data_IF_646867948455
#
_entry.id   IF_646867948455
#
_cell.length_a   1.000
_cell.length_b   1.000
_cell.length_c   1.000
_cell.angle_alpha   90.00
_cell.angle_beta   90.00
_cell.angle_gamma   90.00
#
_symmetry.space_group_name_H-M   'P 1'
#
loop_
_entity.id
_entity.type
_entity.pdbx_description
1 polymer ?
#
# COMPACT_ATOMS: atom_id res chain seq x y z
N UNK A 1 21.72 20.80 -33.55
CA UNK A 1 21.00 19.75 -33.59
C UNK A 1 21.26 18.68 -32.36
N UNK A 2 22.54 18.13 -32.41
CA UNK A 2 23.17 17.32 -31.33
C UNK A 2 23.02 17.07 -30.02
N UNK A 3 22.63 18.43 -29.78
CA UNK A 3 22.69 18.64 -27.81
C UNK A 3 21.31 17.96 -27.67
N UNK A 4 20.25 18.41 -28.29
CA UNK A 4 19.39 18.23 -27.83
C UNK A 4 18.66 16.82 -28.25
N UNK A 5 19.54 16.27 -28.37
CA UNK A 5 19.07 14.46 -29.05
C UNK A 5 20.21 13.71 -27.86
N UNK A 6 21.22 14.58 -27.35
CA UNK A 6 21.93 13.88 -26.23
C UNK A 6 21.14 14.09 -25.01
N UNK A 7 20.96 15.14 -24.64
CA UNK A 7 20.02 15.53 -23.43
C UNK A 7 18.74 14.79 -23.82
N UNK A 8 17.68 14.24 -24.65
CA UNK A 8 17.02 13.73 -24.72
C UNK A 8 17.22 12.31 -24.29
N UNK A 9 18.23 11.06 -24.59
CA UNK A 9 18.76 10.14 -24.74
C UNK A 9 19.35 10.24 -22.91
N UNK A 10 19.67 11.18 -22.82
CA UNK A 10 20.11 11.16 -20.89
C UNK A 10 19.17 11.20 -20.21
N UNK A 11 17.87 11.93 -20.50
CA UNK A 11 16.83 11.90 -19.55
C UNK A 11 16.17 10.57 -20.12
N UNK A 12 15.79 10.19 -20.83
CA UNK A 12 15.58 8.84 -21.41
C UNK A 12 15.87 7.72 -20.45
N UNK A 13 17.43 7.60 -20.07
CA UNK A 13 17.94 6.43 -19.81
C UNK A 13 17.95 7.05 -18.29
N UNK A 14 17.84 8.21 -17.54
CA UNK A 14 17.75 8.52 -16.73
C UNK A 14 16.05 8.20 -15.81
N UNK A 15 15.50 8.43 -16.98
CA UNK A 15 14.01 8.14 -16.56
C UNK A 15 13.81 6.53 -16.24
N UNK A 16 13.98 5.63 -17.17
CA UNK A 16 14.05 4.33 -17.24
C UNK A 16 15.07 3.69 -16.01
N UNK A 17 16.04 3.92 -15.88
CA UNK A 17 16.55 3.50 -14.84
C UNK A 17 15.74 3.91 -13.23
N UNK A 18 15.39 4.94 -12.82
CA UNK A 18 14.62 5.60 -12.28
C UNK A 18 13.24 5.01 -11.72
N UNK A 19 12.60 4.79 -13.15
CA UNK A 19 11.12 3.71 -12.67
C UNK A 19 11.29 2.79 -12.82
N UNK A 20 12.01 1.64 -13.58
CA UNK A 20 12.05 0.39 -13.48
C UNK A 20 12.13 -0.21 -12.13
N UNK A 21 13.41 0.11 -11.11
CA UNK A 21 13.70 -0.15 -9.65
C UNK A 21 12.23 0.54 -8.91
N UNK A 22 12.04 0.75 -9.18
CA UNK A 22 10.96 2.04 -8.19
C UNK A 22 9.19 1.48 -8.70
N UNK A 23 9.01 0.87 -9.76
CA UNK A 23 7.93 0.27 -10.25
C UNK A 23 7.79 -1.09 -9.92
N UNK A 24 8.61 -1.92 -9.52
CA UNK A 24 8.33 -3.19 -8.92
C UNK A 24 8.48 -3.46 -7.59
N UNK A 25 8.82 -2.58 -6.98
CA UNK A 25 8.85 -2.48 -5.63
C UNK A 25 7.92 -2.02 -5.19
N UNK A 26 7.27 -0.74 -5.40
CA UNK A 26 6.23 0.14 -4.24
C UNK A 26 4.66 -0.30 -5.23
N UNK A 27 4.52 -0.50 -6.37
CA UNK A 27 3.19 -0.49 -7.48
C UNK A 27 2.61 -2.36 -6.67
N UNK A 28 3.59 -3.22 -5.92
CA UNK A 28 3.03 -4.46 -5.38
C UNK A 28 2.40 -4.29 -4.40
N UNK A 29 3.31 -3.40 -3.22
CA UNK A 29 2.05 -2.76 -1.90
C UNK A 29 1.17 -2.34 -2.20
N UNK A 30 0.94 -1.11 -2.85
CA UNK A 30 -0.03 -0.33 -3.33
C UNK A 30 -1.17 -0.87 -3.84
N UNK A 31 -0.84 -1.85 -4.66
CA UNK A 31 -1.85 -2.28 -5.06
C UNK A 31 -2.57 -3.96 -3.88
N UNK A 32 -1.32 -4.37 -3.42
CA UNK A 32 -1.64 -4.98 -2.22
C UNK A 32 -2.66 -4.57 -1.06
N UNK A 33 -2.56 -3.23 -0.76
CA UNK A 33 -3.01 -2.20 0.01
C UNK A 33 -4.27 -2.14 -0.32
N UNK A 34 -4.46 -1.89 -1.46
CA UNK A 34 -6.08 -1.63 -2.24
C UNK A 34 -6.90 -2.73 -2.54
N UNK A 35 -6.11 -4.25 -2.51
CA UNK A 35 -6.76 -5.63 -2.33
C UNK A 35 -7.25 -5.87 -0.94
N UNK A 36 -6.88 -5.22 -0.13
CA UNK A 36 -6.50 -5.66 1.17
C UNK A 36 -8.21 -4.77 1.81
N UNK A 37 -8.14 -3.75 1.16
CA UNK A 37 -9.07 -2.67 1.73
C UNK A 37 -10.11 -2.78 1.14
N UNK A 38 -10.47 -3.49 -0.13
CA UNK A 38 -11.72 -3.75 -0.98
C UNK A 38 -12.19 -5.61 -0.41
N UNK A 39 -11.33 -6.59 0.16
CA UNK A 39 -11.42 -7.63 0.86
C UNK A 39 -12.00 -7.15 2.68
N UNK A 40 -11.46 -6.27 2.85
CA UNK A 40 -12.15 -6.21 4.28
C UNK A 40 -13.35 -5.38 4.28
N UNK A 41 -13.83 -4.15 3.38
CA UNK A 41 -15.03 -4.01 3.04
C UNK A 41 -16.14 -4.69 2.57
N UNK A 42 -15.70 -5.67 1.73
CA UNK A 42 -16.67 -6.47 1.30
C UNK A 42 -16.92 -6.99 2.62
N UNK A 43 -16.30 -7.88 3.36
CA UNK A 43 -16.75 -8.74 4.67
C UNK A 43 -17.44 -7.77 5.41
N UNK A 44 -16.77 -6.10 6.03
CA UNK A 44 -17.52 -5.73 6.56
C UNK A 44 -18.91 -5.35 6.11
N UNK A 45 -19.14 -5.37 5.06
CA UNK A 45 -20.70 -4.45 4.36
C UNK A 45 -21.50 -5.89 4.35
N UNK A 46 -21.26 -7.10 4.25
CA UNK A 46 -21.95 -8.31 4.30
C UNK A 46 -21.98 -9.27 5.84
N UNK A 47 -21.16 -9.31 6.53
CA UNK A 47 -21.01 -9.54 7.81
C UNK A 47 -22.40 -9.25 8.85
N UNK A 48 -22.79 -8.00 8.92
CA UNK A 48 -24.02 -7.74 9.24
C UNK A 48 -25.16 -8.27 9.07
N UNK A 49 -25.63 -8.63 7.35
CA UNK A 49 -26.44 -9.58 7.16
C UNK A 49 -26.57 -10.77 7.24
N UNK A 50 -25.24 -11.35 7.45
CA UNK A 50 -25.29 -12.74 7.76
C UNK A 50 -25.55 -12.94 9.44
N UNK A 51 -25.09 -12.13 10.17
CA UNK A 51 -25.95 -11.88 11.10
C UNK A 51 -27.25 -11.65 11.55
N UNK A 52 -28.05 -10.96 10.10
CA UNK A 52 -29.40 -11.10 10.81
C UNK A 52 -29.92 -12.51 9.80
N UNK A 53 -29.66 -13.05 9.25
CA UNK A 53 -30.54 -14.27 8.34
C UNK A 53 -29.90 -15.37 9.14
N UNK A 54 -29.06 -15.55 10.64
CA UNK A 54 -28.81 -16.73 10.99
C UNK A 54 -30.03 -16.61 12.40
N UNK A 55 -30.61 -17.53 12.44
CA UNK A 55 -31.85 -17.92 13.22
C UNK A 55 -31.08 -17.48 14.42
N UNK A 56 -31.36 -16.31 15.50
CA UNK A 56 -30.05 -15.96 16.58
C UNK A 56 -30.37 -17.05 17.54
N UNK A 57 -30.94 -18.05 17.67
CA UNK A 57 -31.37 -19.62 18.84
C UNK A 57 -30.22 -20.65 18.17
N UNK A 58 -28.88 -20.64 17.39
CA UNK A 58 -28.28 -21.56 17.33
C UNK A 58 -26.26 -21.41 17.35
N UNK A 59 -26.46 -20.07 18.28
CA UNK A 59 -25.42 -19.65 17.71
C UNK A 59 -25.16 -18.67 19.93
N UNK A 60 -23.98 -19.94 20.25
CA UNK A 60 -23.70 -19.08 21.68
C UNK A 60 -23.27 -17.80 21.80
N UNK A 61 -23.84 -17.30 23.09
CA UNK A 61 -23.79 -15.73 23.32
C UNK A 61 -21.59 -15.45 22.98
N UNK A 62 -21.03 -16.65 23.22
CA UNK A 62 -19.72 -16.09 22.96
C UNK A 62 -19.48 -15.88 21.78
N UNK A 63 -19.80 -16.86 20.33
CA UNK A 63 -19.64 -16.91 19.13
C UNK A 63 -20.17 -15.37 18.79
N UNK A 64 -21.15 -15.32 19.48
CA UNK A 64 -21.70 -14.08 18.58
C UNK A 64 -20.97 -12.76 18.81
N UNK A 65 -20.07 -12.47 20.08
CA UNK A 65 -19.13 -11.99 20.64
C UNK A 65 -17.70 -11.82 19.59
N UNK A 66 -17.50 -12.66 19.81
CA UNK A 66 -16.13 -13.70 18.94
C UNK A 66 -16.29 -13.26 17.28
N UNK A 67 -17.50 -12.95 16.38
CA UNK A 67 -18.00 -13.23 15.35
C UNK A 67 -17.61 -11.35 15.78
N UNK A 68 -18.83 -10.54 15.83
CA UNK A 68 -18.36 -8.84 16.47
C UNK A 68 -17.09 -8.79 16.39
N UNK A 69 -16.18 -9.47 17.32
CA UNK A 69 -14.63 -9.14 17.55
C UNK A 69 -13.89 -9.11 15.98
N UNK A 70 -14.05 -10.39 15.25
CA UNK A 70 -13.40 -10.13 14.43
C UNK A 70 -14.14 -9.59 13.13
N UNK A 71 -15.27 -8.67 12.98
CA UNK A 71 -15.59 -8.03 11.99
C UNK A 71 -15.19 -6.30 12.23
N UNK A 72 -15.08 -5.67 13.82
CA UNK A 72 -14.18 -4.86 14.50
C UNK A 72 -12.87 -4.97 13.87
N UNK A 73 -12.34 -6.24 14.32
CA UNK A 73 -10.24 -6.12 13.71
C UNK A 73 -10.49 -5.90 12.12
N UNK A 74 -11.44 -6.61 11.81
CA UNK A 74 -11.74 -6.42 10.11
C UNK A 74 -11.78 -4.42 9.41
N UNK A 75 -12.93 -4.70 10.28
CA UNK A 75 -13.18 -2.66 10.22
C UNK A 75 -12.04 -1.91 10.23
N UNK A 76 -11.10 -2.05 11.44
CA UNK A 76 -9.45 -1.55 12.12
C UNK A 76 -9.17 -1.21 10.99
N UNK A 77 -8.50 -2.44 10.27
CA UNK A 77 -7.63 -2.94 9.04
C UNK A 77 -7.88 -1.40 8.03
N UNK A 78 -9.08 -1.45 7.78
CA UNK A 78 -9.40 -0.46 6.36
C UNK A 78 -8.80 1.03 6.81
N UNK A 79 -9.12 1.91 8.02
CA UNK A 79 -8.31 2.80 8.22
C UNK A 79 -6.63 3.10 8.19
N UNK A 80 -6.01 1.54 8.81
CA UNK A 80 -4.62 1.65 8.24
C UNK A 80 -4.32 1.48 6.87
N UNK A 81 -5.15 0.52 6.17
CA UNK A 81 -4.71 1.27 4.77
C UNK A 81 -4.72 2.01 3.93
N UNK A 82 -5.98 3.15 4.53
CA UNK A 82 -6.31 4.05 3.73
C UNK A 82 -4.62 5.02 4.27
N UNK A 83 -4.56 5.15 5.56
CA UNK A 83 -2.81 5.72 6.35
C UNK A 83 -1.72 5.37 5.42
N UNK A 84 -1.79 4.11 5.04
CA UNK A 84 -0.42 3.63 4.44
C UNK A 84 -0.80 4.39 2.80
N UNK A 85 -1.64 4.19 2.20
CA UNK A 85 -2.22 4.65 0.91
C UNK A 85 -1.32 6.30 1.15
N UNK A 86 -1.77 6.98 2.09
CA UNK A 86 -1.54 8.48 2.63
C UNK A 86 0.35 8.99 2.85
N UNK A 87 0.86 7.61 3.26
CA UNK A 87 2.24 7.44 3.57
C UNK A 87 2.92 7.51 2.05
N UNK A 88 2.38 6.44 1.12
CA UNK A 88 2.90 6.06 0.14
C UNK A 88 2.62 7.49 -1.44
N UNK A 89 1.84 7.68 -1.17
CA UNK A 89 1.02 9.34 -1.95
C UNK A 89 2.72 10.57 -1.69
N UNK A 90 2.70 10.72 -0.27
CA UNK A 90 3.58 12.03 0.08
C UNK A 90 4.73 11.57 -0.37
N UNK A 91 5.43 10.49 -0.23
CA UNK A 91 6.55 9.53 -0.42
C UNK A 91 6.92 9.72 -1.73
N UNK A 92 5.60 9.36 -2.84
CA UNK A 92 6.10 9.48 -4.23
C UNK A 92 6.18 10.54 -4.50
N UNK A 93 4.99 11.49 -3.81
CA UNK A 93 5.47 13.06 -4.30
C UNK A 93 6.86 13.70 -4.25
N UNK A 94 7.34 13.62 -3.11
CA UNK A 94 8.24 14.41 -2.46
C UNK A 94 9.85 13.60 -3.64
N UNK A 95 9.62 12.27 -3.96
CA UNK A 95 10.42 11.61 -4.91
C UNK A 95 10.15 11.65 -6.73
N UNK A 96 9.16 12.28 -6.77
CA UNK A 96 8.83 12.80 -7.91
C UNK A 96 9.12 14.34 -7.96
N UNK A 97 9.44 15.31 -6.91
CA UNK A 97 10.35 16.19 -6.80
C UNK A 97 11.70 16.30 -7.16
N UNK A 98 12.15 15.64 -6.57
CA UNK A 98 13.73 15.48 -6.23
C UNK A 98 14.01 14.85 -7.98
N UNK A 99 13.35 13.90 -8.39
CA UNK A 99 13.41 13.61 -9.68
C UNK A 99 13.36 14.65 -10.88
N UNK A 100 12.65 15.57 -10.65
CA UNK A 100 12.20 16.56 -11.70
C UNK A 100 13.29 17.23 -11.52
N UNK A 101 14.05 17.37 -10.17
CA UNK A 101 14.80 18.72 -9.88
C UNK A 101 16.22 18.25 -10.26
N UNK A 102 16.71 16.41 -10.56
CA UNK A 102 17.66 16.62 -11.31
C UNK A 102 17.54 16.59 -12.60
N UNK A 103 16.74 16.43 -13.33
CA UNK A 103 15.93 16.30 -15.00
C UNK A 103 16.28 17.96 -15.33
N UNK A 104 15.72 18.61 -14.25
CA UNK A 104 15.65 20.20 -14.95
C UNK A 104 17.35 20.45 -14.43
N UNK A 105 18.09 20.38 -13.40
CA UNK A 105 19.40 20.52 -13.79
C UNK A 105 20.59 20.00 -14.65
N UNK A 106 19.96 18.80 -15.15
CA UNK A 106 20.41 18.66 -16.92
C UNK A 106 20.25 19.17 -17.67
N UNK A 107 19.13 19.74 -17.92
CA UNK A 107 18.51 20.69 -18.98
C UNK A 107 18.64 22.01 -18.91
N UNK A 108 19.33 22.98 -17.73
CA UNK A 108 19.50 23.71 -17.44
C UNK A 108 21.77 23.98 -17.67
N UNK A 109 22.32 22.37 -17.99
CA UNK A 109 23.97 22.18 -17.73
C UNK A 109 24.15 23.00 -16.43
N UNK A 110 23.61 22.68 -15.15
CA UNK A 110 23.84 22.98 -13.78
C UNK A 110 24.65 21.12 -13.60
N UNK A 111 23.95 20.29 -13.77
CA UNK A 111 24.14 18.70 -13.90
C UNK A 111 24.78 18.23 -15.06
N UNK A 112 25.76 17.85 -14.77
CA UNK A 112 26.77 17.23 -15.68
C UNK A 112 27.36 15.39 -15.63
N UNK A 113 27.78 14.52 -16.72
CA UNK A 113 27.56 13.67 -16.49
C UNK A 113 28.62 12.80 -15.12
N UNK A 114 29.71 13.91 -15.13
CA UNK A 114 30.57 13.93 -13.98
C UNK A 114 29.58 14.04 -12.23
N UNK A 115 29.01 14.31 -12.68
CA UNK A 115 28.37 14.92 -11.13
C UNK A 115 26.94 14.66 -10.78
N UNK A 116 25.91 14.14 -11.93
CA UNK A 116 24.99 13.43 -12.14
C UNK A 116 23.91 12.65 -10.80
N UNK A 117 26.22 11.53 -10.39
CA UNK A 117 25.59 10.62 -9.25
C UNK A 117 25.04 11.74 -7.82
N UNK A 118 26.31 12.37 -7.52
CA UNK A 118 26.71 13.32 -6.88
C UNK A 118 25.04 14.11 -6.19
N UNK A 119 24.69 14.78 -7.29
CA UNK A 119 23.29 15.37 -6.90
C UNK A 119 22.27 14.44 -7.24
N UNK A 120 21.83 13.34 -7.43
CA UNK A 120 21.18 12.58 -7.27
C UNK A 120 20.86 11.87 -6.21
N UNK A 121 22.33 11.42 -5.63
CA UNK A 121 22.21 11.42 -4.08
C UNK A 121 22.00 12.07 -3.17
N UNK A 122 22.48 13.34 -3.49
CA UNK A 122 22.13 14.45 -2.44
C UNK A 122 20.37 14.93 -2.19
N UNK A 123 19.79 14.65 -3.51
CA UNK A 123 18.19 15.22 -3.74
C UNK A 123 17.53 13.79 -2.97
N UNK A 124 18.42 12.42 -3.31
CA UNK A 124 17.64 11.27 -2.61
C UNK A 124 17.69 11.11 -1.01
N UNK A 125 18.62 11.41 -0.44
CA UNK A 125 18.66 11.51 0.80
C UNK A 125 17.77 12.33 1.92
N UNK A 126 17.50 13.10 0.92
CA UNK A 126 16.48 14.69 1.67
C UNK A 126 14.84 13.66 1.70
N UNK A 127 14.77 12.43 0.71
CA UNK A 127 14.05 11.54 0.69
C UNK A 127 14.19 10.38 1.88
N UNK A 128 12.97 9.64 2.58
CA UNK A 128 13.20 8.92 3.25
C UNK A 128 13.71 7.96 2.41
N UNK A 129 14.77 6.72 2.85
CA UNK A 129 14.73 5.77 1.95
C UNK A 129 13.82 4.53 1.74
N UNK A 130 12.67 4.04 2.70
CA UNK A 130 11.66 3.68 1.60
C UNK A 130 10.41 4.23 2.91
N UNK A 131 9.16 3.86 2.29
CA UNK A 131 8.01 4.15 2.67
C UNK A 131 7.54 3.20 4.07
N UNK A 132 7.23 4.04 5.12
CA UNK A 132 6.82 3.28 6.51
C UNK A 132 5.63 2.10 6.19
N UNK A 133 6.05 0.68 5.91
CA UNK A 133 5.49 -0.31 5.84
C UNK A 133 4.80 -0.64 7.08
N UNK A 134 5.04 -0.38 8.49
CA UNK A 134 4.11 -0.76 9.59
C UNK A 134 3.02 -0.62 9.56
N UNK A 135 2.45 0.18 8.75
CA UNK A 135 0.59 0.07 8.47
C UNK A 135 0.27 -0.84 7.42
N UNK A 136 1.09 -1.47 6.61
CA UNK A 136 0.80 -2.69 5.74
C UNK A 136 0.53 -3.75 6.75
N UNK A 137 1.88 -3.83 7.67
CA UNK A 137 2.16 -5.22 8.77
C UNK A 137 0.93 -5.38 9.30
N UNK A 138 -0.01 -4.09 9.93
CA UNK A 138 -0.61 -4.24 10.78
C UNK A 138 -2.25 -4.61 10.56
N UNK A 139 -2.29 -3.53 9.20
CA UNK A 139 -3.30 -4.64 8.37
C UNK A 139 -3.41 -5.92 8.28
N UNK A 140 -2.64 -6.47 7.60
CA UNK A 140 -2.78 -7.88 7.11
C UNK A 140 -2.21 -8.59 8.21
N UNK A 141 -2.24 -8.02 9.66
CA UNK A 141 -2.36 -8.95 10.79
C UNK A 141 -4.00 -9.14 11.61
N UNK A 142 -4.57 -7.80 11.23
CA UNK A 142 -5.80 -7.52 11.62
C UNK A 142 -6.82 -8.33 10.71
N UNK A 143 -5.99 -8.37 9.45
CA UNK A 143 -7.23 -9.01 8.39
C UNK A 143 -7.16 -10.41 8.31
N UNK A 144 -5.75 -11.16 8.63
CA UNK A 144 -5.48 -12.39 8.36
C UNK A 144 -5.92 -12.58 9.88
N UNK A 145 -5.76 -12.15 11.46
CA UNK A 145 -6.22 -12.71 12.57
C UNK A 145 -8.47 -12.51 12.57
N UNK A 146 -9.04 -11.45 11.94
CA UNK A 146 -10.34 -11.28 11.72
C UNK A 146 -10.62 -12.20 10.84
N UNK A 147 -10.23 -12.90 9.37
CA UNK A 147 -10.18 -13.86 8.38
C UNK A 147 -10.53 -15.44 9.62
N UNK A 148 -9.08 -15.61 10.17
CA UNK A 148 -9.43 -16.61 10.82
C UNK A 148 -10.31 -17.38 11.50
N UNK A 149 -10.96 -16.31 12.40
CA UNK A 149 -11.75 -16.00 13.64
C UNK A 149 -13.39 -16.41 13.01
N UNK A 150 -13.78 -15.45 11.84
CA UNK A 150 -14.84 -15.49 10.86
C UNK A 150 -14.79 -16.87 10.40
N UNK A 151 -13.89 -17.41 9.53
CA UNK A 151 -13.87 -19.18 9.50
C UNK A 151 -14.12 -20.52 10.27
N UNK A 152 -13.33 -20.29 11.48
CA UNK A 152 -13.41 -21.17 13.22
C UNK A 152 -14.95 -20.73 13.25
N UNK A 153 -15.80 -19.95 12.76
CA UNK A 153 -16.98 -19.71 13.33
C UNK A 153 -18.03 -19.78 11.92
N UNK A 154 -18.06 -20.41 10.96
CA UNK A 154 -17.99 -20.69 9.96
C UNK A 154 -18.35 -22.17 9.99
N UNK A 155 -17.43 -22.65 10.17
CA UNK A 155 -16.81 -24.19 10.30
C UNK A 155 -17.37 -24.73 11.38
N UNK A 156 -17.67 -23.87 12.69
CA UNK A 156 -18.44 -24.34 13.29
C UNK A 156 -20.00 -24.46 13.22
N UNK A 157 -20.48 -23.55 12.86
CA UNK A 157 -21.82 -22.89 12.06
C UNK A 157 -22.51 -24.01 11.19
N UNK A 158 -21.37 -24.51 10.39
CA UNK A 158 -21.44 -25.77 9.30
C UNK A 158 -21.47 -27.10 9.92
N UNK A 159 -20.63 -27.10 10.82
CA UNK A 159 -20.57 -28.22 11.75
C UNK A 159 -21.80 -28.92 12.88
N UNK A 160 -22.77 -28.16 13.06
CA UNK A 160 -23.97 -27.85 13.72
C UNK A 160 -24.99 -28.23 12.54
N UNK A 161 -25.33 -27.70 11.53
CA UNK A 161 -26.23 -27.52 10.59
C UNK A 161 -26.66 -29.22 10.47
#
# INVERSE_FOLDING_TARGET
MANNEYIRQQKTKFEDYAERYRAEANEVFRELVRQLILTATVLVTLGPYVLSRTEVTKFTVLDKYLFMFAMVLIAISIPMGIVQLVVDHYFFRAWHRAKYSVVEGIARKEITDDNIWERSVEKQSLIQAESNTIFVWLQLIFVIVGLMLLLVQLCKGILIA
#
